data_IF_235329510598
#
_entry.id   IF_235329510598
#
_cell.length_a   1.000
_cell.length_b   1.000
_cell.length_c   1.000
_cell.angle_alpha   90.00
_cell.angle_beta   90.00
_cell.angle_gamma   90.00
#
_symmetry.space_group_name_H-M   'P 1'
#
loop_
_entity.id
_entity.type
_entity.pdbx_description
1 polymer ?
#
# COMPACT_ATOMS: atom_id res chain seq x y z
N UNK A 1 -11.36 11.01 -15.62
CA UNK A 1 -10.31 11.48 -14.30
C UNK A 1 -9.52 10.39 -14.17
N UNK A 2 -8.02 10.35 -14.27
CA UNK A 2 -6.99 9.39 -13.78
C UNK A 2 -7.31 8.64 -12.60
N UNK A 3 -7.94 7.67 -12.07
CA UNK A 3 -7.94 6.97 -10.91
C UNK A 3 -7.32 5.88 -10.72
N UNK A 4 -5.88 5.71 -9.03
CA UNK A 4 -5.26 5.09 -8.75
C UNK A 4 -6.15 3.45 -8.48
N UNK A 5 -5.40 2.31 -8.56
CA UNK A 5 -5.83 1.00 -7.91
C UNK A 5 -6.32 0.84 -6.84
N UNK A 6 -6.65 2.16 -5.83
CA UNK A 6 -6.96 1.85 -4.53
C UNK A 6 -8.20 3.28 -4.67
N UNK A 7 -8.48 3.29 -5.48
CA UNK A 7 -9.30 4.74 -5.79
C UNK A 7 -10.65 4.21 -4.76
N UNK A 8 -11.30 4.94 -4.60
CA UNK A 8 -12.93 4.39 -3.82
C UNK A 8 -13.53 5.79 -3.54
N UNK A 9 -14.85 5.88 -3.26
CA UNK A 9 -15.70 6.73 -2.93
C UNK A 9 -15.92 6.58 -1.34
N UNK A 10 -15.41 5.59 -0.84
CA UNK A 10 -15.57 5.73 0.63
C UNK A 10 -14.46 4.90 1.42
N UNK A 11 -13.90 6.20 2.78
CA UNK A 11 -12.67 5.67 3.00
C UNK A 11 -12.72 4.72 4.23
N UNK A 12 -11.63 4.60 4.51
CA UNK A 12 -11.64 3.36 5.86
C UNK A 12 -11.77 4.01 7.48
N UNK A 13 -12.77 2.97 8.48
CA UNK A 13 -13.22 3.06 9.05
C UNK A 13 -13.91 4.55 9.46
N UNK A 14 -13.41 5.74 9.70
CA UNK A 14 -14.11 6.87 10.49
C UNK A 14 -13.93 8.19 9.91
N UNK A 15 -13.20 7.82 8.49
CA UNK A 15 -12.57 8.74 7.67
C UNK A 15 -13.36 9.27 6.71
N UNK A 16 -14.42 8.84 6.35
CA UNK A 16 -15.65 9.07 5.94
C UNK A 16 -16.33 10.36 6.95
N UNK A 17 -16.03 10.43 8.47
CA UNK A 17 -16.49 11.44 9.15
C UNK A 17 -18.09 10.72 9.65
N UNK A 18 -18.80 11.51 10.30
CA UNK A 18 -20.36 11.41 10.71
C UNK A 18 -21.32 11.21 9.44
N UNK A 19 -21.93 10.26 9.62
CA UNK A 19 -22.79 10.20 8.81
C UNK A 19 -22.24 9.63 7.02
N UNK A 20 -20.95 10.01 7.27
CA UNK A 20 -20.39 9.99 5.37
C UNK A 20 -19.78 11.35 5.13
N UNK A 21 -20.52 12.63 5.81
CA UNK A 21 -20.00 13.91 5.60
C UNK A 21 -18.88 14.03 4.53
N UNK A 22 -18.02 13.56 4.79
CA UNK A 22 -16.70 13.96 4.15
C UNK A 22 -16.17 12.90 3.08
N UNK A 23 -17.86 11.91 2.76
CA UNK A 23 -17.38 10.97 1.54
C UNK A 23 -18.52 11.39 0.37
N UNK A 24 -18.83 12.88 1.01
CA UNK A 24 -20.10 12.95 -0.03
C UNK A 24 -19.89 13.83 -1.29
N UNK A 25 -20.19 14.03 -2.37
CA UNK A 25 -21.64 13.18 -2.77
C UNK A 25 -21.86 11.58 -2.85
N UNK A 26 -23.14 11.15 -2.16
CA UNK A 26 -23.27 10.06 -2.13
C UNK A 26 -24.14 9.46 -3.58
N UNK A 27 -24.92 10.12 -4.42
CA UNK A 27 -25.17 10.21 -6.03
C UNK A 27 -24.57 11.24 -6.33
N UNK A 28 -24.95 11.16 -8.44
CA UNK A 28 -24.90 12.40 -9.08
C UNK A 28 -25.28 11.91 -10.34
N UNK A 29 -26.18 12.99 -10.40
CA UNK A 29 -26.98 13.25 -12.20
C UNK A 29 -26.51 12.97 -13.45
N UNK A 30 -24.70 12.81 -13.10
CA UNK A 30 -23.82 13.03 -14.12
C UNK A 30 -22.51 11.50 -14.32
N UNK A 31 -22.27 11.00 -15.22
CA UNK A 31 -21.34 10.07 -14.99
C UNK A 31 -20.04 10.18 -14.56
N UNK A 32 -19.41 9.85 -13.74
CA UNK A 32 -17.70 9.77 -13.86
C UNK A 32 -17.11 8.76 -14.62
N UNK A 33 -16.47 10.09 -15.38
CA UNK A 33 -15.51 9.32 -16.38
C UNK A 33 -14.11 9.23 -15.53
N UNK A 34 -13.77 7.91 -15.88
CA UNK A 34 -12.78 7.37 -14.94
C UNK A 34 -11.41 6.70 -16.09
N UNK A 35 -10.52 6.65 -15.89
CA UNK A 35 -9.38 5.93 -16.48
C UNK A 35 -8.13 5.18 -15.35
N UNK A 36 -8.12 3.68 -16.04
CA UNK A 36 -7.43 2.97 -14.84
C UNK A 36 -6.14 2.52 -15.25
N UNK A 37 -5.39 2.59 -14.83
CA UNK A 37 -3.91 1.15 -15.23
C UNK A 37 -4.38 0.14 -15.29
N UNK A 38 -3.32 -0.74 -15.90
CA UNK A 38 -3.33 -2.11 -16.19
C UNK A 38 -2.99 -2.76 -14.68
N UNK A 39 -3.81 -4.20 -14.49
CA UNK A 39 -3.09 -4.83 -13.41
C UNK A 39 -3.57 -4.25 -12.15
N UNK A 40 -4.81 -3.93 -12.28
CA UNK A 40 -5.30 -2.89 -10.85
C UNK A 40 -5.95 -4.34 -9.60
N UNK A 41 -6.33 -5.52 -10.69
CA UNK A 41 -6.79 -6.54 -9.88
C UNK A 41 -5.97 -7.27 -8.54
N UNK A 42 -3.87 -6.83 -8.96
CA UNK A 42 -3.34 -7.39 -8.25
C UNK A 42 -3.28 -6.41 -7.27
N UNK A 43 -3.52 -5.20 -7.01
CA UNK A 43 -3.55 -4.46 -5.91
C UNK A 43 -4.60 -5.15 -4.75
N UNK A 44 -3.95 -5.47 -3.78
CA UNK A 44 -4.68 -5.89 -2.93
C UNK A 44 -5.01 -4.80 -1.70
N UNK A 45 -5.80 -5.23 -0.61
CA UNK A 45 -5.52 -4.59 0.46
C UNK A 45 -4.51 -4.89 1.43
N UNK A 46 -3.68 -4.00 1.98
CA UNK A 46 -2.42 -4.21 2.98
C UNK A 46 -2.93 -4.65 4.15
N UNK A 47 -4.01 -4.58 4.84
CA UNK A 47 -4.77 -4.68 6.03
C UNK A 47 -6.06 -5.17 6.02
N UNK A 48 -6.23 -6.03 6.77
CA UNK A 48 -8.07 -6.32 6.98
C UNK A 48 -8.73 -4.85 6.88
N UNK A 49 -10.18 -4.99 6.04
CA UNK A 49 -10.71 -4.45 6.13
C UNK A 49 -11.94 -4.58 6.14
N UNK A 50 -12.68 -4.65 7.50
CA UNK A 50 -14.17 -4.20 8.11
C UNK A 50 -15.23 -4.37 6.51
N UNK A 51 -15.82 -5.23 6.42
CA UNK A 51 -16.43 -5.33 5.27
C UNK A 51 -18.26 -5.91 6.32
N UNK A 52 -19.25 -5.73 6.57
CA UNK A 52 -20.20 -6.72 7.01
C UNK A 52 -19.78 -7.10 8.66
N UNK A 53 -19.63 -8.65 8.71
CA UNK A 53 -18.90 -9.58 9.35
C UNK A 53 -17.63 -10.57 9.47
N UNK A 54 -17.35 -9.73 7.54
CA UNK A 54 -15.99 -9.91 7.25
C UNK A 54 -14.69 -9.05 7.29
N UNK A 55 -13.57 -9.54 7.58
CA UNK A 55 -12.66 -9.11 7.50
C UNK A 55 -11.21 -9.28 6.52
N UNK A 56 -12.07 -9.03 4.87
CA UNK A 56 -10.73 -9.27 3.92
C UNK A 56 -9.28 -8.83 4.01
N UNK A 57 -8.47 -9.17 3.87
CA UNK A 57 -6.93 -9.18 4.01
C UNK A 57 -6.71 -9.60 2.16
N UNK A 58 -5.47 -8.92 1.85
CA UNK A 58 -4.55 -9.23 1.04
C UNK A 58 -5.50 -9.90 -0.63
N UNK A 59 -6.54 -9.11 -0.41
CA UNK A 59 -7.82 -9.34 -1.97
C UNK A 59 -7.95 -7.86 -2.20
N UNK A 60 -8.30 -8.28 -3.56
CA UNK A 60 -8.81 -6.71 -4.36
C UNK A 60 -9.81 -5.99 -3.48
N UNK A 61 -10.45 -5.23 -2.92
CA UNK A 61 -11.20 -4.62 -2.31
C UNK A 61 -12.69 -4.54 -3.31
N UNK A 62 -13.55 -5.47 -3.55
CA UNK A 62 -14.77 -5.55 -4.37
C UNK A 62 -15.67 -6.15 -3.71
N UNK A 63 -16.70 -5.36 -3.03
CA UNK A 63 -18.40 -5.16 -2.76
C UNK A 63 -19.40 -5.55 -3.26
N UNK A 64 -19.98 -6.14 -3.98
CA UNK A 64 -20.84 -6.94 -4.58
C UNK A 64 -20.77 -6.91 -5.78
N UNK A 65 -21.42 -6.03 -7.41
CA UNK A 65 -21.32 -6.81 -8.14
C UNK A 65 -22.25 -7.69 -9.01
N UNK A 66 -23.52 -8.40 -7.97
CA UNK A 66 -24.56 -8.68 -8.86
C UNK A 66 -25.52 -8.03 -9.26
N UNK A 67 -26.17 -8.34 -10.79
CA UNK A 67 -27.28 -7.51 -11.20
C UNK A 67 -28.55 -7.00 -10.66
N UNK A 68 -28.66 -5.76 -10.78
CA UNK A 68 -30.01 -5.87 -10.03
C UNK A 68 -30.90 -5.43 -11.39
N UNK A 69 -32.03 -5.09 -10.92
CA UNK A 69 -33.63 -5.29 -11.65
C UNK A 69 -33.47 -4.10 -12.83
N UNK A 70 -32.33 -2.98 -12.92
CA UNK A 70 -32.24 -2.60 -14.22
C UNK A 70 -31.71 -3.29 -15.53
N UNK A 71 -30.87 -4.45 -15.08
CA UNK A 71 -29.45 -5.54 -15.33
C UNK A 71 -28.06 -4.27 -14.87
N UNK A 72 -28.23 -3.83 -14.09
CA UNK A 72 -26.79 -3.22 -13.99
C UNK A 72 -25.88 -3.68 -12.60
N UNK A 73 -24.89 -3.39 -12.91
CA UNK A 73 -24.04 -4.41 -11.80
C UNK A 73 -23.92 -2.93 -10.52
N UNK A 74 -24.32 -3.12 -9.63
CA UNK A 74 -24.55 -2.32 -7.95
C UNK A 74 -23.02 -2.75 -7.31
N UNK A 75 -22.15 -1.81 -6.98
CA UNK A 75 -20.98 -1.96 -6.63
C UNK A 75 -20.65 -0.55 -5.39
N UNK A 76 -20.38 -0.85 -3.74
CA UNK A 76 -20.46 -0.48 -2.97
C UNK A 76 -19.13 0.43 -2.71
N UNK A 77 -19.84 1.16 -2.24
CA UNK A 77 -18.70 2.57 -2.45
C UNK A 77 -17.40 2.60 -2.02
N UNK A 78 -16.96 1.49 -0.97
CA UNK A 78 -15.27 1.75 -0.58
C UNK A 78 -14.91 0.41 -1.72
N UNK A 79 -15.25 -0.25 -2.52
CA UNK A 79 -14.99 -0.94 -3.39
C UNK A 79 -13.91 0.03 -4.38
N UNK A 80 -12.47 -0.70 -4.99
CA UNK A 80 -11.61 -0.24 -5.73
C UNK A 80 -11.71 -0.04 -7.08
N UNK A 81 -12.49 1.10 -7.72
CA UNK A 81 -13.19 1.33 -8.67
C UNK A 81 -12.92 0.44 -9.54
N UNK A 82 -11.02 0.80 -9.92
CA UNK A 82 -10.56 -0.05 -11.33
C UNK A 82 -10.65 -1.41 -10.98
N UNK A 83 -10.67 -2.38 -9.87
CA UNK A 83 -11.00 -3.58 -9.84
C UNK A 83 -12.26 -4.08 -9.92
N UNK A 84 -12.84 -3.10 -9.65
CA UNK A 84 -14.52 -3.22 -9.49
C UNK A 84 -14.75 -3.28 -11.08
N UNK A 85 -14.19 -2.33 -11.98
CA UNK A 85 -14.36 -2.06 -13.29
C UNK A 85 -13.53 -3.43 -13.82
N UNK A 86 -12.41 -4.23 -13.77
CA UNK A 86 -12.16 -5.63 -14.20
C UNK A 86 -12.98 -6.60 -13.97
N UNK A 87 -13.83 -7.01 -13.03
CA UNK A 87 -14.91 -7.36 -12.69
C UNK A 87 -16.39 -7.48 -13.33
N UNK A 88 -16.35 -6.12 -13.66
CA UNK A 88 -17.34 -5.86 -14.50
C UNK A 88 -17.26 -6.25 -16.21
N UNK A 89 -15.90 -5.90 -16.16
CA UNK A 89 -15.19 -6.12 -17.50
C UNK A 89 -15.87 -5.41 -18.49
N UNK A 90 -15.70 -4.20 -18.13
CA UNK A 90 -15.57 -2.70 -18.69
C UNK A 90 -13.84 -2.21 -19.10
N UNK A 91 -12.93 -2.70 -18.27
CA UNK A 91 -11.73 -2.34 -18.87
C UNK A 91 -10.83 -4.13 -18.57
N UNK A 92 -10.07 -3.86 -19.59
CA UNK A 92 -9.22 -5.34 -19.14
C UNK A 92 -7.92 -5.09 -18.34
N UNK A 93 -7.74 -6.51 -18.13
CA UNK A 93 -6.79 -6.57 -16.63
C UNK A 93 -5.70 -6.41 -17.06
N UNK A 94 -4.79 -6.65 -18.26
CA UNK A 94 -3.66 -6.25 -18.70
C UNK A 94 -3.27 -4.83 -19.40
N UNK A 95 -4.36 -4.38 -19.96
CA UNK A 95 -3.86 -3.09 -20.62
C UNK A 95 -4.95 -1.74 -19.79
N UNK A 96 -5.41 -1.84 -19.12
CA UNK A 96 -6.05 -1.13 -18.07
C UNK A 96 -7.47 -0.45 -19.24
N UNK A 97 -7.74 0.94 -18.83
CA UNK A 97 -8.97 1.21 -19.96
C UNK A 97 -9.58 2.61 -19.50
N UNK A 98 -10.32 3.01 -19.59
CA UNK A 98 -11.87 3.72 -19.14
C UNK A 98 -12.59 3.70 -19.56
N UNK A 99 -13.67 4.13 -18.79
CA UNK A 99 -14.82 4.02 -18.81
C UNK A 99 -15.96 5.00 -17.78
N UNK A 100 -17.12 4.90 -17.97
CA UNK A 100 -17.88 6.13 -16.98
C UNK A 100 -18.64 4.99 -15.61
N UNK A 101 -19.03 5.33 -14.89
CA UNK A 101 -19.62 5.09 -13.95
C UNK A 101 -20.70 6.18 -12.81
N UNK A 102 -22.11 5.79 -12.52
CA UNK A 102 -22.69 6.47 -12.21
C UNK A 102 -22.77 6.12 -10.65
N UNK A 103 -22.64 7.37 -9.58
CA UNK A 103 -23.07 7.18 -8.24
C UNK A 103 -24.91 7.30 -7.95
N UNK A 104 -25.12 6.09 -7.44
CA UNK A 104 -26.17 5.99 -7.24
C UNK A 104 -27.31 5.90 -5.51
N UNK A 105 -26.35 6.25 -4.95
CA UNK A 105 -26.94 6.66 -3.53
C UNK A 105 -26.54 5.06 -2.79
N UNK A 106 -27.92 4.96 -2.31
CA UNK A 106 -28.16 4.22 -1.24
C UNK A 106 -28.12 2.76 -1.99
N UNK A 107 -27.84 1.55 -1.27
CA UNK A 107 -28.66 0.06 -1.82
C UNK A 107 -28.67 -0.50 -0.60
N UNK A 108 -29.35 -1.71 -0.83
CA UNK A 108 -29.79 -2.52 0.39
C UNK A 108 -28.93 -3.73 0.19
N UNK A 109 -28.33 -4.11 -0.66
CA UNK A 109 -27.78 -5.51 -0.92
C UNK A 109 -26.97 -5.35 -1.61
N UNK A 110 -25.80 -6.99 -1.42
CA UNK A 110 -24.16 -6.74 -2.31
C UNK A 110 -24.28 -8.33 -2.40
N UNK A 111 -24.74 -9.09 -3.00
CA UNK A 111 -24.21 -10.31 -3.27
C UNK A 111 -22.76 -10.52 -3.50
N UNK A 112 -22.15 -11.37 -3.28
CA UNK A 112 -20.77 -12.23 -3.52
C UNK A 112 -20.80 -12.99 -5.08
N UNK A 113 -19.87 -12.52 -5.93
CA UNK A 113 -19.75 -13.34 -7.41
C UNK A 113 -18.94 -13.30 -7.60
N UNK A 114 -18.32 -13.90 -8.40
CA UNK A 114 -17.22 -14.52 -9.09
C UNK A 114 -16.99 -14.08 -10.39
N UNK A 115 -16.18 -13.49 -10.52
CA UNK A 115 -16.40 -12.81 -12.41
C UNK A 115 -14.96 -12.29 -12.88
N UNK A 116 -14.51 -12.22 -14.30
CA UNK A 116 -13.03 -12.24 -14.56
C UNK A 116 -11.80 -12.16 -13.62
N UNK A 117 -12.16 -13.39 -12.87
CA UNK A 117 -10.93 -14.14 -12.07
C UNK A 117 -11.09 -13.31 -10.95
N UNK A 118 -11.58 -12.17 -10.76
CA UNK A 118 -12.32 -11.81 -9.08
C UNK A 118 -12.85 -12.12 -8.93
N UNK A 119 -12.99 -12.40 -7.37
CA UNK A 119 -14.69 -13.04 -6.32
C UNK A 119 -14.63 -11.85 -5.30
N UNK A 120 -16.10 -11.14 -5.49
CA UNK A 120 -16.70 -10.12 -4.74
C UNK A 120 -16.55 -10.61 -2.99
N UNK A 121 -16.77 -9.58 -2.49
CA UNK A 121 -17.19 -10.06 -0.96
C UNK A 121 -19.02 -9.38 -1.38
N UNK A 122 -19.17 -10.19 -0.09
CA UNK A 122 -20.69 -9.83 0.09
C UNK A 122 -21.32 -9.01 0.75
N UNK A 123 -22.14 -8.12 1.23
CA UNK A 123 -22.70 -7.40 2.36
C UNK A 123 -24.13 -7.42 2.43
N UNK A 124 -24.71 -7.74 3.68
CA UNK A 124 -26.43 -7.76 3.90
C UNK A 124 -27.13 -6.88 4.46
N UNK A 125 -26.62 -5.50 4.72
CA UNK A 125 -27.26 -4.35 4.76
C UNK A 125 -27.11 -3.08 3.78
N UNK A 126 -27.57 -2.25 4.12
CA UNK A 126 -27.44 -0.82 3.59
C UNK A 126 -26.39 -0.08 3.43
N UNK A 127 -25.68 0.59 2.78
CA UNK A 127 -24.61 1.64 2.61
C UNK A 127 -24.92 2.88 1.47
N UNK A 128 -24.70 3.79 1.96
CA UNK A 128 -25.44 4.72 1.54
C UNK A 128 -24.76 5.48 0.31
N UNK A 129 -23.58 4.67 -0.13
CA UNK A 129 -22.73 4.75 -1.67
C UNK A 129 -22.83 3.46 -2.27
N UNK A 130 -23.05 3.64 -3.52
CA UNK A 130 -23.54 2.59 -4.61
C UNK A 130 -22.64 3.63 -6.22
N UNK A 131 -22.61 2.32 -6.08
CA UNK A 131 -21.87 2.87 -7.90
C UNK A 131 -22.21 2.03 -8.92
N UNK A 132 -22.33 2.38 -10.28
CA UNK A 132 -22.67 1.65 -11.28
C UNK A 132 -21.89 1.88 -12.91
N UNK A 133 -21.78 0.87 -12.85
CA UNK A 133 -20.74 1.00 -14.36
C UNK A 133 -21.40 1.28 -15.96
N UNK A 134 -21.56 2.38 -16.93
CA UNK A 134 -21.70 2.38 -18.23
C UNK A 134 -21.37 1.33 -19.13
N UNK A 135 -21.82 0.54 -18.96
CA UNK A 135 -21.45 -0.84 -20.15
C UNK A 135 -20.95 -0.48 -21.89
N UNK A 136 -21.58 0.88 -21.73
CA UNK A 136 -21.87 1.19 -23.42
C UNK A 136 -20.68 2.35 -23.35
N UNK A 137 -20.01 3.36 -22.25
CA UNK A 137 -19.03 3.50 -22.22
C UNK A 137 -17.60 3.51 -22.56
N UNK A 138 -17.55 2.45 -23.24
CA UNK A 138 -16.02 1.86 -23.20
C UNK A 138 -15.48 3.27 -24.40
N UNK A 139 -14.16 3.76 -23.81
CA UNK A 139 -13.19 5.00 -24.43
C UNK A 139 -12.18 4.09 -25.00
N UNK A 140 -12.09 4.19 -26.03
CA UNK A 140 -11.17 4.09 -27.12
C UNK A 140 -9.50 4.96 -26.62
N UNK A 141 -8.30 4.54 -26.77
CA UNK A 141 -7.00 4.98 -27.24
C UNK A 141 -6.23 4.97 -25.41
N UNK A 142 -7.09 4.88 -24.29
CA UNK A 142 -7.22 4.94 -22.78
C UNK A 142 -5.72 3.96 -22.00
N UNK A 143 -5.18 2.82 -22.62
CA UNK A 143 -4.83 2.16 -22.30
C UNK A 143 -3.47 2.24 -21.38
N UNK A 144 -2.94 1.10 -20.61
CA UNK A 144 -2.05 1.82 -19.93
C UNK A 144 -0.73 1.54 -21.03
N UNK A 145 -0.27 2.58 -21.42
CA UNK A 145 1.71 2.23 -22.03
C UNK A 145 2.07 2.31 -21.36
N UNK A 146 2.54 2.02 -20.13
CA UNK A 146 4.07 2.34 -19.16
C UNK A 146 4.86 1.39 -19.97
N UNK A 147 4.17 -0.03 -20.07
CA UNK A 147 5.09 -0.81 -20.82
C UNK A 147 6.09 -0.86 -21.73
N UNK A 148 5.75 0.25 -22.86
CA UNK A 148 6.20 0.94 -23.70
C UNK A 148 7.22 2.04 -23.52
N UNK A 149 7.01 2.85 -22.16
CA UNK A 149 7.84 3.74 -21.73
C UNK A 149 9.23 2.82 -21.36
N UNK A 150 8.67 1.39 -20.35
CA UNK A 150 9.66 1.04 -19.68
C UNK A 150 11.13 0.55 -20.82
N UNK A 151 9.86 -0.05 -22.11
CA UNK A 151 11.16 -0.63 -23.23
C UNK A 151 11.55 0.45 -23.73
N UNK A 152 11.35 1.50 -24.11
CA UNK A 152 11.93 2.87 -24.28
C UNK A 152 13.08 3.51 -23.77
N UNK A 153 12.74 3.27 -22.43
CA UNK A 153 14.31 3.83 -21.59
C UNK A 153 15.47 2.66 -21.65
N UNK A 154 14.44 1.54 -21.46
CA UNK A 154 15.85 0.54 -21.15
C UNK A 154 16.42 0.29 -23.07
N UNK A 155 15.85 0.55 -23.58
CA UNK A 155 16.70 0.93 -24.77
C UNK A 155 17.27 1.81 -25.30
N UNK A 156 17.19 3.09 -24.91
CA UNK A 156 17.74 4.32 -25.43
C UNK A 156 18.76 4.16 -24.05
N UNK A 157 18.89 3.92 -22.66
CA UNK A 157 19.59 3.50 -22.29
C UNK A 157 20.98 2.49 -22.75
N UNK A 158 20.27 1.36 -23.51
CA UNK A 158 21.21 0.10 -23.85
C UNK A 158 22.02 1.24 -25.26
N UNK A 159 21.73 1.63 -25.94
CA UNK A 159 22.26 2.87 -26.91
C UNK A 159 22.99 3.71 -26.45
N UNK A 160 22.90 4.35 -25.57
CA UNK A 160 24.04 4.87 -24.39
C UNK A 160 25.01 4.47 -24.00
N UNK A 161 24.85 3.23 -23.25
CA UNK A 161 25.53 2.29 -22.81
C UNK A 161 26.91 1.69 -23.77
N UNK A 162 25.79 0.63 -24.72
CA UNK A 162 26.89 0.04 -25.51
C UNK A 162 27.93 0.29 -26.83
N UNK A 163 26.73 2.10 -27.48
CA UNK A 163 27.14 2.54 -28.58
C UNK A 163 28.10 3.68 -28.11
N UNK A 164 27.05 4.64 -26.96
CA UNK A 164 28.04 6.09 -27.38
C UNK A 164 29.07 5.95 -25.97
N UNK A 165 28.81 5.30 -25.18
CA UNK A 165 30.05 4.70 -24.20
C UNK A 165 30.70 6.17 -23.29
N UNK A 166 29.74 6.96 -23.18
CA UNK A 166 30.28 8.23 -22.39
C UNK A 166 31.38 7.46 -21.10
N UNK A 167 32.04 9.10 -20.93
CA UNK A 167 32.68 8.58 -19.25
C UNK A 167 32.37 7.99 -18.23
N UNK A 168 32.23 6.94 -17.86
CA UNK A 168 31.62 6.64 -16.60
C UNK A 168 30.75 7.54 -15.51
N UNK A 169 31.37 8.68 -15.08
CA UNK A 169 30.45 9.26 -14.97
C UNK A 169 29.50 10.10 -14.90
N UNK A 170 29.72 10.07 -16.19
CA UNK A 170 28.49 10.74 -17.38
C UNK A 170 27.32 10.05 -17.56
N UNK A 171 27.83 8.60 -17.61
CA UNK A 171 27.11 7.47 -17.40
C UNK A 171 26.33 7.29 -16.30
N UNK A 172 26.92 7.13 -15.42
CA UNK A 172 26.49 6.99 -14.22
C UNK A 172 24.77 7.74 -13.64
N UNK A 173 25.45 9.59 -14.06
CA UNK A 173 24.44 10.28 -13.57
C UNK A 173 23.38 10.32 -14.83
N UNK A 174 23.51 9.85 -15.95
CA UNK A 174 22.51 9.42 -16.90
C UNK A 174 21.62 8.06 -16.69
N UNK A 175 22.19 7.39 -16.12
CA UNK A 175 21.03 6.36 -15.16
C UNK A 175 20.51 6.77 -14.01
N UNK A 176 21.10 7.65 -13.50
CA UNK A 176 19.93 8.48 -12.36
C UNK A 176 19.30 9.30 -12.78
N UNK A 177 19.80 9.95 -13.70
CA UNK A 177 18.46 11.48 -14.16
C UNK A 177 17.36 10.47 -15.16
N UNK A 178 17.64 9.60 -16.04
CA UNK A 178 16.57 8.64 -16.47
C UNK A 178 16.10 7.64 -15.63
N UNK A 179 16.56 6.67 -14.20
CA UNK A 179 15.94 6.34 -13.85
C UNK A 179 14.62 7.09 -12.77
N UNK A 180 15.02 8.20 -12.45
CA UNK A 180 14.63 8.98 -11.28
C UNK A 180 13.30 9.35 -11.99
N UNK A 181 13.59 10.42 -12.67
CA UNK A 181 12.69 10.83 -13.90
C UNK A 181 11.42 10.35 -14.42
N UNK A 182 11.63 8.53 -15.05
CA UNK A 182 11.29 7.58 -15.10
C UNK A 182 10.54 7.01 -14.27
N UNK A 183 10.71 6.67 -13.26
CA UNK A 183 9.85 6.59 -12.15
C UNK A 183 8.70 7.57 -11.54
N UNK A 184 9.07 9.14 -11.81
CA UNK A 184 8.01 10.05 -11.56
C UNK A 184 7.18 10.43 -12.69
N UNK A 185 7.36 10.41 -14.24
CA UNK A 185 6.64 10.35 -14.94
C UNK A 185 5.65 9.22 -15.70
N UNK A 186 6.42 7.94 -15.79
CA UNK A 186 5.88 6.76 -16.87
C UNK A 186 5.75 5.70 -15.58
N UNK A 187 6.37 5.01 -14.86
CA UNK A 187 5.89 3.92 -14.05
C UNK A 187 5.03 4.41 -12.89
N UNK A 188 5.43 4.40 -11.53
CA UNK A 188 4.17 4.75 -10.81
C UNK A 188 4.63 6.14 -9.83
N UNK A 189 3.70 7.32 -10.94
CA UNK A 189 3.88 8.86 -10.21
C UNK A 189 3.39 8.54 -8.53
N UNK A 190 4.30 9.64 -7.36
CA UNK A 190 3.70 9.49 -6.51
C UNK A 190 2.18 10.01 -6.09
N UNK A 191 1.54 10.54 -7.18
CA UNK A 191 0.05 10.52 -7.28
C UNK A 191 -0.48 10.80 -8.98
N UNK A 192 -1.97 10.82 -8.57
CA UNK A 192 -2.27 10.97 -10.36
C UNK A 192 -3.33 12.06 -10.01
N UNK A 193 -3.66 13.35 -11.14
CA UNK A 193 -2.06 13.60 -11.91
C UNK A 193 -1.01 13.36 -11.14
N UNK A 194 0.24 12.61 -12.08
CA UNK A 194 1.88 13.56 -11.69
C UNK A 194 1.45 14.78 -11.27
N UNK A 195 2.62 15.07 -10.01
CA UNK A 195 3.11 16.54 -9.89
C UNK A 195 4.38 16.69 -10.08
N UNK A 196 4.66 17.74 -10.35
CA UNK A 196 6.64 17.95 -10.81
C UNK A 196 7.09 18.53 -9.44
N UNK A 197 6.56 19.26 -8.83
CA UNK A 197 7.22 20.19 -7.46
C UNK A 197 7.54 19.22 -6.30
N UNK A 198 6.84 17.99 -5.72
CA UNK A 198 7.73 16.99 -4.89
C UNK A 198 8.60 16.35 -5.36
N UNK A 199 8.78 15.58 -6.80
CA UNK A 199 9.81 15.10 -7.48
C UNK A 199 10.85 16.31 -7.95
N UNK A 200 10.39 16.77 -8.14
CA UNK A 200 11.75 18.48 -8.80
C UNK A 200 12.51 18.89 -7.14
N UNK A 201 11.95 18.87 -6.00
CA UNK A 201 12.27 18.66 -4.65
C UNK A 201 13.16 17.90 -4.41
N UNK A 202 13.05 16.91 -4.31
CA UNK A 202 13.78 15.38 -4.12
C UNK A 202 15.02 15.09 -5.38
N UNK A 203 14.82 15.52 -6.30
CA UNK A 203 16.08 15.34 -7.02
C UNK A 203 17.28 15.99 -6.97
N UNK A 204 17.50 17.23 -6.08
CA UNK A 204 18.71 17.56 -6.39
C UNK A 204 19.45 16.72 -4.65
N UNK A 205 18.57 16.86 -3.76
CA UNK A 205 18.99 15.51 -2.77
C UNK A 205 19.46 14.58 -3.06
N UNK A 206 18.86 13.60 -4.57
CA UNK A 206 18.52 12.41 -5.14
C UNK A 206 20.37 12.04 -5.70
N UNK A 207 20.67 13.10 -6.13
CA UNK A 207 21.78 13.79 -7.03
C UNK A 207 22.94 13.64 -5.90
N UNK A 208 22.73 14.08 -4.86
CA UNK A 208 23.70 14.11 -3.72
C UNK A 208 24.24 13.02 -3.26
N UNK A 209 22.61 11.99 -3.00
CA UNK A 209 22.67 10.68 -2.48
C UNK A 209 23.33 9.64 -3.82
N UNK A 210 23.31 10.32 -4.79
CA UNK A 210 23.99 9.15 -6.16
C UNK A 210 25.44 9.66 -6.12
N UNK A 211 25.95 10.90 -5.98
CA UNK A 211 27.25 11.28 -5.49
C UNK A 211 27.90 10.36 -4.61
N UNK A 212 27.44 10.22 -3.47
CA UNK A 212 28.13 9.51 -2.15
C UNK A 212 28.23 7.85 -2.54
N UNK A 213 27.13 7.22 -3.27
CA UNK A 213 27.06 6.25 -3.88
C UNK A 213 28.15 5.98 -5.08
N UNK A 214 28.60 6.92 -5.88
CA UNK A 214 29.72 7.19 -6.79
C UNK A 214 31.26 6.90 -5.96
N UNK A 215 31.21 7.78 -4.93
CA UNK A 215 32.63 8.21 -3.70
C UNK A 215 32.64 7.02 -3.41
N UNK A 216 31.91 6.29 -3.29
CA UNK A 216 32.07 4.99 -1.70
C UNK A 216 32.36 3.97 -2.29
N UNK A 217 31.60 3.37 -4.04
CA UNK A 217 31.65 2.06 -4.26
C UNK A 217 32.23 2.35 -5.84
N UNK A 218 31.22 2.94 -6.53
CA UNK A 218 31.00 2.44 -8.14
C UNK A 218 32.39 3.08 -8.84
N UNK A 219 33.08 4.15 -8.14
CA UNK A 219 34.08 4.64 -8.85
C UNK A 219 35.63 3.49 -8.81
N UNK A 220 35.11 2.69 -7.85
CA UNK A 220 36.09 1.34 -7.90
C UNK A 220 35.95 0.09 -8.54
N UNK A 221 34.95 0.09 -8.86
CA UNK A 221 34.47 -1.15 -9.57
C UNK A 221 34.37 -0.96 -10.88
N UNK A 222 33.71 0.09 -11.50
CA UNK A 222 33.18 -0.30 -13.00
C UNK A 222 34.37 0.35 -14.00
N UNK A 223 35.37 0.85 -13.56
CA UNK A 223 36.63 1.37 -13.58
C UNK A 223 37.25 -0.79 -14.75
N UNK A 224 37.24 -1.80 -13.49
CA UNK A 224 37.96 -2.53 -14.16
C UNK A 224 36.83 -3.67 -14.70
N UNK A 225 35.37 -2.80 -15.73
CA UNK A 225 35.12 -3.57 -16.61
C UNK A 225 34.93 -2.84 -17.99
N UNK A 226 35.76 -1.37 -17.66
CA UNK A 226 36.31 -0.92 -18.92
C UNK A 226 36.34 -1.59 -20.28
N UNK A 227 36.67 -2.58 -20.56
CA UNK A 227 37.60 -3.59 -21.72
C UNK A 227 36.67 -4.45 -21.93
N UNK A 228 35.39 -4.58 -21.15
CA UNK A 228 33.90 -5.94 -21.04
C UNK A 228 33.01 -5.30 -21.09
N UNK A 229 32.46 -4.64 -22.65
CA UNK A 229 31.21 -3.73 -22.46
C UNK A 229 29.97 -4.54 -22.57
N UNK A 230 30.18 -5.49 -23.38
CA UNK A 230 29.03 -6.82 -23.11
C UNK A 230 28.97 -7.00 -21.59
N UNK A 231 29.74 -7.47 -20.92
CA UNK A 231 29.54 -7.92 -19.56
C UNK A 231 29.21 -6.57 -18.45
N UNK A 232 29.53 -5.30 -18.63
CA UNK A 232 29.67 -3.82 -18.11
C UNK A 232 27.71 -3.63 -17.95
N UNK A 233 27.31 -3.65 -19.71
CA UNK A 233 26.14 -3.37 -19.99
C UNK A 233 25.15 -4.31 -19.74
N UNK A 234 25.21 -5.53 -19.91
CA UNK A 234 24.41 -6.51 -19.21
C UNK A 234 24.06 -6.45 -17.66
N UNK A 235 24.95 -6.56 -16.93
CA UNK A 235 25.32 -6.41 -15.24
C UNK A 235 24.66 -5.39 -14.84
N UNK A 236 24.97 -4.09 -15.66
CA UNK A 236 24.66 -2.94 -15.21
C UNK A 236 23.32 -2.30 -15.44
N UNK A 237 22.66 -2.54 -16.45
CA UNK A 237 21.44 -2.24 -17.01
C UNK A 237 20.43 -3.46 -16.75
N UNK A 238 20.70 -4.74 -16.34
CA UNK A 238 20.04 -5.71 -15.87
C UNK A 238 19.90 -5.79 -14.60
N UNK A 239 20.47 -5.39 -14.17
CA UNK A 239 20.59 -5.12 -12.19
C UNK A 239 19.98 -3.29 -11.81
N UNK A 240 20.20 -2.56 -12.70
CA UNK A 240 19.75 -1.08 -12.31
C UNK A 240 18.42 -1.04 -13.00
N UNK A 241 17.88 -1.94 -13.75
CA UNK A 241 15.86 -1.88 -13.81
C UNK A 241 15.51 -2.58 -13.18
N UNK A 242 16.35 -3.64 -12.30
CA UNK A 242 15.63 -4.39 -11.21
C UNK A 242 15.28 -3.94 -10.31
N UNK A 243 16.48 -3.23 -10.12
CA UNK A 243 16.01 -2.29 -8.56
C UNK A 243 15.31 -1.22 -8.74
N UNK A 244 15.21 -0.54 -9.81
CA UNK A 244 14.40 1.00 -10.19
C UNK A 244 13.05 0.54 -10.21
N UNK A 245 12.98 -0.85 -10.58
CA UNK A 245 11.43 -1.92 -11.14
C UNK A 245 10.99 -2.46 -9.97
N UNK A 246 11.32 -2.42 -9.01
CA UNK A 246 11.47 -3.52 -7.64
C UNK A 246 9.33 -3.80 -7.42
N UNK A 247 9.00 -3.10 -7.94
CA UNK A 247 7.47 -2.83 -7.34
C UNK A 247 6.47 -3.29 -8.54
N UNK A 248 7.25 -3.63 -9.63
CA UNK A 248 6.63 -4.34 -11.18
C UNK A 248 7.16 -5.96 -11.46
N UNK A 249 8.53 -5.58 -10.70
CA UNK A 249 9.44 -7.15 -10.80
C UNK A 249 9.16 -8.23 -9.75
N UNK A 250 8.89 -7.76 -8.51
CA UNK A 250 8.42 -8.30 -7.51
C UNK A 250 6.88 -8.09 -7.17
N UNK A 251 6.06 -7.89 -7.82
CA UNK A 251 4.63 -7.82 -7.55
C UNK A 251 3.90 -9.48 -7.04
N UNK A 252 4.55 -10.28 -7.83
CA UNK A 252 4.11 -11.53 -7.37
C UNK A 252 4.73 -12.19 -6.68
N UNK A 253 5.98 -11.73 -5.52
CA UNK A 253 6.13 -12.18 -4.34
C UNK A 253 5.67 -11.74 -2.99
N UNK A 254 4.79 -12.74 -2.67
CA UNK A 254 3.86 -12.24 -1.58
C UNK A 254 4.67 -12.00 -0.08
N UNK A 255 5.29 -10.93 -0.13
CA UNK A 255 5.85 -10.65 1.05
C UNK A 255 5.51 -8.50 1.10
N UNK A 256 4.70 -8.48 1.51
CA UNK A 256 4.40 -7.18 1.77
C UNK A 256 4.91 -6.00 2.65
N UNK A 257 4.80 -6.63 3.95
CA UNK A 257 5.74 -5.89 5.32
C UNK A 257 6.03 -7.19 5.90
N UNK A 258 7.10 -7.10 6.42
CA UNK A 258 8.28 -8.10 7.53
C UNK A 258 7.54 -7.91 9.01
N UNK A 259 6.02 -8.15 9.09
CA UNK A 259 5.31 -7.87 10.24
C UNK A 259 4.64 -9.47 10.41
N UNK A 260 4.56 -10.09 11.45
CA UNK A 260 3.96 -11.49 12.02
C UNK A 260 2.88 -11.62 11.10
N UNK A 261 1.88 -10.79 10.97
CA UNK A 261 0.31 -10.77 10.74
C UNK A 261 0.15 -11.30 9.53
N UNK A 262 1.27 -10.82 8.65
CA UNK A 262 1.07 -10.94 6.98
C UNK A 262 2.05 -12.07 6.79
N UNK A 263 2.35 -12.69 8.05
CA UNK A 263 4.04 -13.88 7.12
C UNK A 263 2.81 -14.66 7.44
N UNK A 264 2.25 -14.90 8.54
CA UNK A 264 1.14 -15.53 8.52
C UNK A 264 -0.05 -15.60 8.00
N UNK A 265 -1.23 -14.53 7.55
CA UNK A 265 -1.82 -14.39 6.99
C UNK A 265 -1.72 -14.31 5.86
N UNK A 266 -0.69 -13.69 4.90
CA UNK A 266 -0.65 -14.10 3.31
C UNK A 266 -0.23 -15.34 2.83
N UNK A 267 -0.84 -15.75 2.11
CA UNK A 267 -0.50 -17.31 1.31
C UNK A 267 0.99 -16.94 0.54
N UNK A 268 1.77 -17.84 1.20
CA UNK A 268 2.96 -17.95 0.48
C UNK A 268 4.21 -16.94 0.72
N UNK A 269 3.70 -16.10 1.49
CA UNK A 269 4.70 -15.32 2.59
C UNK A 269 6.39 -15.93 3.15
N UNK A 270 5.34 -16.60 3.97
CA UNK A 270 6.78 -17.22 4.47
C UNK A 270 7.76 -18.22 3.57
N UNK A 271 7.33 -18.92 2.40
CA UNK A 271 8.08 -19.60 1.35
C UNK A 271 9.09 -18.38 1.12
N UNK A 272 8.53 -17.53 0.30
CA UNK A 272 8.78 -16.31 -0.46
C UNK A 272 10.08 -15.54 0.68
N UNK A 273 9.82 -14.90 1.98
CA UNK A 273 10.70 -14.74 3.38
C UNK A 273 11.79 -15.89 3.41
N UNK A 274 11.65 -17.21 3.29
CA UNK A 274 12.86 -17.85 3.30
C UNK A 274 13.52 -18.01 2.24
N UNK A 275 12.87 -17.89 0.90
CA UNK A 275 13.55 -17.38 -0.35
C UNK A 275 14.70 -16.29 -0.32
N UNK A 276 14.55 -15.27 -0.23
CA UNK A 276 15.21 -14.39 0.17
C UNK A 276 16.01 -13.90 0.86
N UNK A 277 15.69 -14.78 2.46
CA UNK A 277 16.91 -14.42 3.32
C UNK A 277 17.75 -15.51 2.73
N UNK A 278 18.08 -16.80 2.22
CA UNK A 278 18.22 -17.88 2.19
C UNK A 278 19.37 -16.75 0.92
N UNK A 279 19.48 -16.38 -0.59
CA UNK A 279 19.31 -15.64 -1.28
C UNK A 279 20.82 -14.20 -0.69
N UNK A 280 19.56 -13.39 0.03
CA UNK A 280 20.91 -12.32 0.74
C UNK A 280 21.70 -12.99 1.58
N UNK A 281 21.45 -14.27 2.36
CA UNK A 281 22.79 -14.55 3.44
C UNK A 281 23.63 -14.89 2.25
N UNK A 282 23.61 -16.09 1.19
CA UNK A 282 24.38 -16.62 0.10
C UNK A 282 25.51 -14.90 -0.60
N UNK A 283 24.48 -13.94 -0.47
CA UNK A 283 25.44 -13.00 -1.61
C UNK A 283 26.25 -11.84 -0.26
N UNK A 284 25.63 -12.21 0.78
CA UNK A 284 26.49 -11.86 2.32
C UNK A 284 27.81 -12.65 2.44
N UNK A 285 27.42 -13.48 2.68
CA UNK A 285 28.65 -14.46 2.77
C UNK A 285 29.58 -14.51 1.78
N UNK A 286 29.23 -13.96 0.31
CA UNK A 286 29.97 -14.00 -0.57
C UNK A 286 31.19 -12.59 -0.38
N UNK A 287 29.93 -11.90 -0.56
CA UNK A 287 30.85 -10.13 0.13
C UNK A 287 31.71 -10.55 1.45
N UNK A 288 31.42 -10.69 2.17
CA UNK A 288 32.11 -11.10 3.53
C UNK A 288 33.79 -12.09 2.86
N UNK A 289 33.72 -13.29 2.34
CA UNK A 289 34.89 -13.48 1.45
C UNK A 289 35.85 -12.92 1.30
N UNK A 290 35.21 -11.75 0.09
CA UNK A 290 35.46 -10.89 -0.70
C UNK A 290 36.27 -9.88 0.16
N UNK A 291 35.78 -9.04 1.26
CA UNK A 291 36.41 -8.38 1.94
C UNK A 291 37.29 -8.92 2.77
N UNK A 292 37.22 -10.02 3.12
CA UNK A 292 38.29 -10.49 4.08
C UNK A 292 39.22 -11.49 3.12
N UNK A 293 39.30 -11.21 1.83
CA UNK A 293 40.69 -11.74 1.21
C UNK A 293 41.14 -10.35 0.62
N UNK A 294 40.96 -9.18 1.13
CA UNK A 294 41.48 -8.16 0.49
C UNK A 294 42.04 -7.57 1.80
N UNK A 295 41.89 -8.32 3.28
CA UNK A 295 42.34 -7.98 4.81
C UNK A 295 41.58 -6.58 5.11
N UNK A 296 40.29 -6.02 4.49
CA UNK A 296 39.43 -4.79 5.07
C UNK A 296 38.82 -5.40 6.14
N UNK A 297 38.26 -6.85 6.29
CA UNK A 297 37.19 -7.48 7.41
C UNK A 297 37.17 -6.66 8.17
N UNK A 298 37.98 -6.54 9.30
CA UNK A 298 37.62 -5.59 10.77
C UNK A 298 37.16 -4.23 10.75
N UNK A 299 37.40 -3.53 9.72
CA UNK A 299 37.24 -1.83 9.17
C UNK A 299 35.46 -2.41 8.68
N UNK A 300 35.26 -3.20 7.90
CA UNK A 300 34.01 -2.86 7.65
C UNK A 300 32.67 -4.00 9.02
N UNK A 301 33.68 -4.85 9.87
CA UNK A 301 33.18 -5.16 10.78
C UNK A 301 32.87 -4.09 11.78
N UNK A 302 33.58 -2.85 11.68
CA UNK A 302 33.34 -1.99 12.59
C UNK A 302 32.50 -1.01 12.05
N UNK A 303 32.51 -1.11 10.30
CA UNK A 303 31.19 -0.11 10.20
C UNK A 303 30.01 -0.61 10.91
N UNK A 304 30.18 -1.84 10.30
CA UNK A 304 28.69 -3.04 10.54
C UNK A 304 28.09 -2.39 11.83
N UNK A 305 29.28 -2.74 13.01
CA UNK A 305 28.77 -2.27 14.44
C UNK A 305 28.15 -1.21 14.89
N UNK A 306 28.60 0.12 14.16
CA UNK A 306 28.96 1.44 14.24
C UNK A 306 27.30 1.59 13.69
N UNK A 307 27.01 1.19 12.68
CA UNK A 307 25.84 1.44 11.95
C UNK A 307 24.81 0.40 12.41
N UNK A 308 24.88 -0.66 13.17
CA UNK A 308 23.94 -1.55 14.36
C UNK A 308 23.66 -0.74 15.48
N UNK A 309 24.74 -0.20 16.16
CA UNK A 309 24.49 0.85 17.48
C UNK A 309 23.66 2.26 17.08
N UNK A 310 24.12 2.37 16.13
CA UNK A 310 22.97 3.78 15.56
C UNK A 310 21.32 3.43 15.72
N UNK A 311 21.50 2.50 14.64
CA UNK A 311 20.04 1.72 14.59
C UNK A 311 19.45 1.39 15.67
N UNK A 312 20.06 1.07 16.71
CA UNK A 312 19.40 -0.23 17.85
C UNK A 312 19.68 1.46 18.89
N UNK A 313 20.55 2.34 19.10
CA UNK A 313 19.71 3.50 19.88
C UNK A 313 18.42 4.62 18.95
N UNK A 314 18.27 4.24 17.82
CA UNK A 314 16.91 4.99 16.90
C UNK A 314 15.91 4.16 17.14
N UNK A 315 16.07 2.59 17.41
CA UNK A 315 14.75 1.75 17.70
C UNK A 315 14.57 2.10 19.13
N UNK A 316 14.92 2.82 19.83
CA UNK A 316 15.30 2.71 21.70
C UNK A 316 14.63 4.04 21.86
N UNK A 317 13.91 5.06 20.87
CA UNK A 317 13.45 5.98 20.91
C UNK A 317 12.20 6.09 21.17
N UNK A 318 11.39 6.29 22.75
CA UNK A 318 9.84 5.54 22.55
C UNK A 318 8.83 6.20 21.23
N UNK A 319 7.97 5.93 21.39
CA UNK A 319 7.05 5.96 20.64
C UNK A 319 6.75 5.59 19.18
N UNK A 320 8.63 5.70 18.78
CA UNK A 320 8.83 5.71 17.40
C UNK A 320 9.02 4.60 17.11
N UNK A 321 8.83 3.65 15.47
CA UNK A 321 9.39 2.74 15.31
C UNK A 321 10.39 3.00 13.91
N UNK A 322 11.30 2.04 13.93
CA UNK A 322 12.12 1.60 12.52
C UNK A 322 11.47 1.54 10.90
N UNK A 323 11.78 2.25 10.24
CA UNK A 323 11.14 2.54 9.23
C UNK A 323 11.73 2.09 8.22
N UNK A 324 12.47 1.31 7.54
CA UNK A 324 13.55 1.21 6.58
C UNK A 324 13.21 0.91 5.66
N UNK A 325 13.25 2.05 4.63
CA UNK A 325 12.86 2.48 3.03
C UNK A 325 13.72 1.49 2.43
N UNK A 326 13.93 1.41 1.43
CA UNK A 326 14.68 0.32 0.50
C UNK A 326 15.62 1.57 0.13
N UNK A 327 15.61 2.47 0.37
CA UNK A 327 16.71 3.69 -0.15
C UNK A 327 17.74 3.80 1.16
N UNK A 328 17.85 3.68 2.11
CA UNK A 328 18.36 3.64 3.44
C UNK A 328 18.98 2.53 3.03
N UNK A 329 18.44 0.95 2.85
CA UNK A 329 19.17 0.17 2.51
C UNK A 329 19.81 -0.04 1.49
N UNK A 330 19.92 0.48 0.61
CA UNK A 330 20.68 0.85 -0.43
C UNK A 330 21.87 1.65 -0.33
N UNK A 331 22.03 2.38 0.31
CA UNK A 331 22.70 3.55 0.85
C UNK A 331 24.18 2.56 2.00
N UNK A 332 23.22 1.88 2.58
CA UNK A 332 23.56 0.75 3.60
C UNK A 332 25.11 0.11 3.05
N UNK A 333 24.33 -0.97 2.57
CA UNK A 333 24.84 -2.01 1.44
C UNK A 333 25.80 -1.60 0.44
N UNK A 334 25.70 -0.44 0.00
CA UNK A 334 26.39 -0.19 -1.29
C UNK A 334 27.87 0.12 -0.58
N UNK A 335 28.09 0.52 0.86
CA UNK A 335 29.03 0.72 1.45
C UNK A 335 30.47 -0.50 1.54
N UNK A 336 29.44 -2.12 1.30
CA UNK A 336 30.30 -3.02 1.33
C UNK A 336 30.23 -3.59 -0.10
N UNK A 337 29.94 -3.16 -1.26
CA UNK A 337 30.09 -3.18 -2.83
C UNK A 337 31.47 -2.88 -3.24
N UNK A 338 32.20 -2.15 -2.40
CA UNK A 338 33.51 -0.91 -3.28
C UNK A 338 34.63 -2.22 -4.12
N UNK A 339 34.28 -3.65 -4.47
CA UNK A 339 35.41 -4.39 -4.83
C UNK A 339 35.41 -4.71 -6.03
N UNK A 340 36.18 -4.92 -7.21
CA UNK A 340 35.78 -4.87 -8.77
C UNK A 340 35.80 -5.97 -8.55
N UNK A 341 34.60 -6.75 -8.56
CA UNK A 341 34.31 -8.20 -9.18
C UNK A 341 32.51 -8.41 -9.88
N UNK A 342 32.09 -8.92 -10.39
CA UNK A 342 31.38 -9.33 -11.33
C UNK A 342 29.57 -8.93 -10.11
N UNK A 343 30.22 -9.43 -9.64
CA UNK A 343 28.88 -9.20 -8.03
C UNK A 343 28.36 -8.54 -8.05
N UNK A 344 30.33 -7.21 -7.55
CA UNK A 344 30.13 -5.96 -6.97
C UNK A 344 29.51 -5.10 -7.81
N UNK A 345 29.29 -5.48 -9.24
CA UNK A 345 29.38 -4.54 -10.30
C UNK A 345 27.53 -4.81 -10.30
N UNK A 346 27.04 -5.63 -10.17
CA UNK A 346 25.68 -6.19 -10.14
C UNK A 346 24.94 -5.77 -8.56
N UNK A 347 26.10 -5.65 -7.72
CA UNK A 347 25.01 -4.83 -6.38
C UNK A 347 25.26 -3.26 -6.61
N UNK A 348 26.26 -3.10 -7.39
CA UNK A 348 25.98 -1.65 -6.88
C UNK A 348 25.14 -1.14 -8.06
N UNK A 349 24.49 -1.41 -9.16
CA UNK A 349 23.29 -1.63 -9.93
C UNK A 349 22.65 -1.64 -9.60
N UNK A 350 22.34 -2.45 -8.91
CA UNK A 350 20.86 -3.01 -8.24
C UNK A 350 20.52 -2.07 -6.62
N UNK A 351 21.21 -1.67 -5.98
CA UNK A 351 21.31 -0.83 -4.96
C UNK A 351 21.42 0.81 -5.57
N UNK A 352 22.08 1.16 -6.41
CA UNK A 352 21.62 2.05 -7.03
C UNK A 352 20.25 2.51 -7.70
N UNK A 353 19.19 1.48 -8.27
CA UNK A 353 17.99 1.21 -8.96
C UNK A 353 17.39 1.62 -7.61
N UNK A 354 17.22 0.13 -6.65
CA UNK A 354 16.81 0.58 -5.22
C UNK A 354 17.15 1.94 -4.79
N UNK A 355 18.01 2.45 -4.45
CA UNK A 355 18.08 3.78 -4.11
C UNK A 355 16.96 4.84 -4.96
N UNK A 356 17.25 4.75 -6.14
CA UNK A 356 16.13 5.70 -7.19
C UNK A 356 14.64 5.34 -6.60
N UNK A 357 14.73 4.58 -6.20
CA UNK A 357 13.12 3.82 -6.51
C UNK A 357 12.47 4.23 -5.16
N UNK A 358 13.12 4.07 -3.90
CA UNK A 358 12.96 4.43 -2.75
C UNK A 358 12.31 6.17 -2.41
N UNK A 359 13.71 6.59 -3.11
CA UNK A 359 13.42 7.98 -2.87
C UNK A 359 12.61 8.96 -3.93
N UNK A 360 12.32 8.15 -5.37
CA UNK A 360 11.23 8.42 -6.60
C UNK A 360 10.08 8.24 -5.92
N UNK A 361 9.81 7.18 -4.80
CA UNK A 361 8.19 7.55 -4.82
C UNK A 361 7.89 7.58 -3.73
N UNK A 362 8.83 7.55 -2.34
CA UNK A 362 8.47 8.11 -1.18
C UNK A 362 9.06 9.33 -0.76
N UNK A 363 10.15 10.12 -1.74
CA UNK A 363 11.00 10.97 -1.16
C UNK A 363 11.74 10.29 -0.17
N UNK A 364 12.73 11.12 0.90
CA UNK A 364 13.85 11.15 1.29
C UNK A 364 13.24 10.68 3.23
N UNK A 365 12.10 9.95 3.13
CA UNK A 365 11.21 9.28 4.51
C UNK A 365 12.53 9.05 5.38
N UNK A 366 12.09 9.19 6.65
CA UNK A 366 12.91 8.92 7.97
C UNK A 366 12.95 7.50 8.16
N UNK A 367 14.43 7.38 8.78
CA UNK A 367 14.43 6.49 9.75
C UNK A 367 13.46 5.60 10.73
N UNK A 368 13.31 6.09 11.09
CA UNK A 368 12.41 6.20 12.08
C UNK A 368 11.00 7.20 12.14
N UNK A 369 9.78 6.77 12.16
CA UNK A 369 8.64 7.68 11.87
C UNK A 369 7.69 7.10 13.42
N UNK A 370 6.54 7.80 13.32
CA UNK A 370 5.80 7.47 14.71
C UNK A 370 5.43 6.22 14.59
N UNK A 371 4.98 5.19 15.47
CA UNK A 371 4.19 4.20 15.53
C UNK A 371 2.64 4.10 14.70
N UNK A 372 2.38 5.58 15.20
CA UNK A 372 0.97 5.63 14.09
C UNK A 372 0.98 5.54 12.82
N UNK A 373 1.82 6.17 11.97
CA UNK A 373 2.18 6.52 10.94
C UNK A 373 3.10 5.27 10.08
N UNK A 374 3.38 3.92 11.24
CA UNK A 374 4.26 3.34 10.16
C UNK A 374 2.82 1.87 10.53
N UNK A 375 2.11 1.75 11.43
CA UNK A 375 1.03 1.27 11.37
C UNK A 375 0.09 1.37 10.40
N UNK A 376 -0.35 2.62 10.02
CA UNK A 376 -1.23 3.38 8.94
C UNK A 376 -2.91 2.73 9.02
N UNK A 377 -3.52 2.58 8.06
CA UNK A 377 -4.95 1.57 8.56
C UNK A 377 -4.96 0.37 9.02
N UNK A 378 -3.60 -0.17 9.78
CA UNK A 378 -3.93 -1.40 10.36
C UNK A 378 -4.41 -1.44 12.38
N UNK A 379 -4.19 -2.49 12.76
CA UNK A 379 -4.44 -2.23 14.37
C UNK A 379 -3.43 -1.93 15.01
N UNK A 380 -4.00 -0.78 16.45
CA UNK A 380 -2.79 -0.18 16.76
C UNK A 380 -2.42 -1.01 17.95
N UNK A 381 -3.84 -2.23 18.45
CA UNK A 381 -3.67 -2.69 19.80
C UNK A 381 -3.92 -1.97 20.97
N UNK A 382 -5.30 -0.95 20.52
CA UNK A 382 -5.46 -0.31 21.61
C UNK A 382 -6.70 -1.08 22.33
N UNK A 383 -6.71 -0.42 23.71
CA UNK A 383 -8.34 -0.91 24.45
C UNK A 383 -9.42 -1.51 23.65
N UNK A 384 -10.14 -2.24 23.94
CA UNK A 384 -11.33 -2.60 23.10
C UNK A 384 -12.51 -2.13 23.67
N UNK A 385 -13.51 -1.64 23.56
CA UNK A 385 -15.01 -1.37 24.20
C UNK A 385 -15.79 -2.90 23.73
N UNK A 386 -16.39 -3.24 24.77
CA UNK A 386 -17.81 -4.08 24.58
C UNK A 386 -19.06 -3.94 24.93
N UNK A 387 -19.77 -4.39 24.39
CA UNK A 387 -21.17 -4.25 24.26
C UNK A 387 -21.78 -5.07 25.26
N UNK A 388 -22.69 -4.65 25.65
CA UNK A 388 -23.56 -5.30 27.11
C UNK A 388 -24.10 -6.32 26.44
N UNK A 389 -24.23 -7.41 27.18
CA UNK A 389 -24.95 -8.42 26.78
C UNK A 389 -26.33 -8.73 26.12
N UNK A 390 -26.24 -9.43 25.16
CA UNK A 390 -27.39 -9.20 24.27
C UNK A 390 -29.26 -9.50 25.04
N UNK A 391 -29.19 -9.59 26.10
CA UNK A 391 -30.02 -9.79 27.28
C UNK A 391 -30.43 -8.36 26.84
N UNK A 392 -29.86 -7.21 26.76
CA UNK A 392 -29.96 -5.99 26.89
C UNK A 392 -30.87 -5.17 25.70
N UNK A 393 -30.60 -6.09 24.56
CA UNK A 393 -31.01 -5.66 23.34
C UNK A 393 -32.36 -6.58 23.36
N UNK A 394 -33.36 -5.33 23.12
CA UNK A 394 -35.03 -5.10 22.90
C UNK A 394 -35.42 -5.23 22.07
N UNK A 395 -36.84 -5.59 21.00
CA UNK A 395 -36.84 -5.35 19.42
C UNK A 395 -38.13 -4.38 19.96
N UNK A 396 -38.12 -3.72 21.21
CA UNK A 396 -39.56 -2.70 21.57
C UNK A 396 -38.11 -1.40 21.62
N UNK A 397 -37.16 -1.37 22.07
CA UNK A 397 -36.18 -0.17 22.22
C UNK A 397 -35.36 -0.32 20.59
N UNK A 398 -34.85 -1.25 19.82
CA UNK A 398 -33.81 -0.96 18.76
C UNK A 398 -32.14 -0.41 19.87
N UNK A 399 -32.18 -0.67 21.00
CA UNK A 399 -31.00 0.45 21.88
C UNK A 399 -30.16 -0.40 21.93
N UNK A 400 -28.82 -0.07 21.22
CA UNK A 400 -28.01 -0.80 21.76
C UNK A 400 -26.64 0.04 22.67
N UNK A 401 -26.41 -1.03 23.89
CA UNK A 401 -25.55 -0.47 24.89
C UNK A 401 -24.41 -1.11 24.85
N UNK A 402 -23.26 -0.29 25.68
CA UNK A 402 -22.15 -0.69 25.87
C UNK A 402 -21.76 -0.38 27.24
N UNK A 403 -19.99 -0.79 27.66
CA UNK A 403 -19.83 -0.81 29.53
C UNK A 403 -19.54 0.68 28.63
N UNK A 404 -18.77 1.40 30.22
CA UNK A 404 -18.53 2.40 30.66
C UNK A 404 -16.69 2.34 30.47
N UNK A 405 -16.05 3.91 30.07
CA UNK A 405 -14.75 3.94 29.97
C UNK A 405 -14.03 2.91 30.80
N UNK A 406 -12.81 2.57 30.78
CA UNK A 406 -12.32 1.64 31.82
C UNK A 406 -11.85 2.87 33.33
N UNK A 407 -11.67 2.70 34.23
CA UNK A 407 -11.05 3.43 35.22
C UNK A 407 -9.68 3.85 34.53
N UNK A 408 -9.29 4.99 34.65
CA UNK A 408 -8.08 6.03 33.71
C UNK A 408 -6.85 5.15 34.86
N UNK A 409 -5.81 4.11 34.23
CA UNK A 409 -4.71 3.83 35.17
C UNK A 409 -3.69 4.81 34.62
N UNK A 410 -3.11 4.60 35.89
CA UNK A 410 -1.45 5.68 35.49
C UNK A 410 -0.20 5.41 34.53
N UNK A 411 -0.55 6.04 33.38
CA UNK A 411 0.35 5.41 31.83
C UNK A 411 -0.65 4.91 30.66
N UNK A 412 -1.61 4.88 30.69
CA UNK A 412 -2.71 4.70 30.00
C UNK A 412 -3.48 6.00 28.94
N UNK A 413 -3.81 5.80 27.66
CA UNK A 413 -4.78 6.59 26.88
C UNK A 413 -5.77 7.24 27.77
N UNK A 414 -5.84 8.30 28.22
CA UNK A 414 -7.22 8.83 29.01
C UNK A 414 -8.83 8.80 27.62
N UNK A 415 -9.17 7.53 27.88
CA UNK A 415 -10.23 8.00 26.66
C UNK A 415 -11.29 8.88 27.10
N UNK A 416 -12.20 9.26 26.18
CA UNK A 416 -13.29 10.84 26.81
C UNK A 416 -14.69 10.60 25.90
N UNK A 417 -14.33 8.93 25.17
CA UNK A 417 -15.68 8.65 24.59
C UNK A 417 -15.60 7.76 23.87
N UNK A 418 -16.44 7.31 22.80
CA UNK A 418 -16.56 5.99 21.73
C UNK A 418 -17.02 6.71 20.48
N UNK A 419 -16.90 5.69 19.71
CA UNK A 419 -17.13 5.99 18.01
C UNK A 419 -17.85 4.87 18.04
N UNK A 420 -19.04 4.96 17.11
CA UNK A 420 -19.66 3.76 16.86
C UNK A 420 -19.87 3.87 15.50
N UNK A 421 -19.23 2.44 14.66
CA UNK A 421 -19.93 2.44 13.24
C UNK A 421 -20.61 1.47 13.42
N UNK A 422 -21.97 1.60 12.29
CA UNK A 422 -23.69 1.31 11.90
C UNK A 422 -22.72 0.39 10.44
N UNK A 423 -22.99 -0.29 10.01
CA UNK A 423 -23.02 -0.80 8.70
C UNK A 423 -21.69 -0.24 7.86
N UNK A 424 -20.57 -0.16 8.49
CA UNK A 424 -19.13 0.88 8.10
C UNK A 424 -19.68 2.03 8.35
N UNK A 425 -20.01 2.70 8.71
CA UNK A 425 -20.70 3.83 8.48
C UNK A 425 -20.57 4.72 9.98
N UNK A 426 -19.83 5.49 9.98
CA UNK A 426 -19.82 6.27 11.26
C UNK A 426 -20.97 7.30 11.88
N UNK A 427 -21.85 6.53 12.97
CA UNK A 427 -22.98 6.85 13.34
C UNK A 427 -22.76 7.82 14.33
N UNK A 428 -22.14 8.07 15.33
CA UNK A 428 -21.88 8.07 17.24
C UNK A 428 -20.57 8.34 17.07
N UNK A 429 -20.61 9.70 17.55
CA UNK A 429 -19.21 10.37 18.49
C UNK A 429 -19.41 10.90 19.70
N UNK A 430 -19.03 9.94 20.87
CA UNK A 430 -19.14 11.05 21.87
C UNK A 430 -18.96 10.04 23.47
N UNK A 431 -19.74 10.33 24.68
CA UNK A 431 -19.21 9.78 25.97
C UNK A 431 -20.27 8.84 25.88
N UNK A 432 -21.81 9.15 25.32
CA UNK A 432 -22.85 7.85 25.54
C UNK A 432 -22.30 6.43 25.37
N UNK A 433 -23.16 5.77 26.52
CA UNK A 433 -22.86 4.22 26.68
C UNK A 433 -24.31 3.49 25.89
N UNK A 434 -24.81 4.38 24.83
CA UNK A 434 -26.17 3.54 24.14
C UNK A 434 -26.41 4.43 22.86
N UNK A 435 -26.73 3.79 21.89
CA UNK A 435 -27.71 4.54 20.69
C UNK A 435 -28.24 3.64 20.25
N UNK A 436 -29.67 4.58 19.73
CA UNK A 436 -31.00 3.88 19.23
C UNK A 436 -30.71 4.01 17.74
N UNK A 437 -31.10 2.60 17.49
CA UNK A 437 -30.76 1.99 15.93
C UNK A 437 -32.14 2.18 15.10
N UNK A 438 -33.11 2.88 15.70
CA UNK A 438 -34.54 2.95 14.92
C UNK A 438 -34.59 4.16 14.04
N UNK A 439 -33.59 5.22 13.92
CA UNK A 439 -33.22 6.41 12.84
C UNK A 439 -32.69 5.98 11.78
N UNK A 440 -32.64 4.16 11.76
CA UNK A 440 -31.61 3.74 10.32
C UNK A 440 -32.66 3.21 9.23
N UNK A 441 -34.20 3.17 9.79
CA UNK A 441 -35.08 2.86 9.05
C UNK A 441 -35.11 1.28 7.98
N UNK A 442 -34.30 1.16 7.93
CA UNK A 442 -34.05 -0.46 6.95
C UNK A 442 -34.01 -1.68 8.03
N UNK A 443 -35.10 -2.53 8.28
CA UNK A 443 -35.11 -3.67 8.94
C UNK A 443 -34.59 -5.06 8.83
N UNK A 444 -33.10 -4.59 8.41
CA UNK A 444 -32.03 -5.64 8.04
C UNK A 444 -31.34 -5.85 9.30
N UNK A 445 -29.99 -6.63 9.15
CA UNK A 445 -28.96 -6.86 9.95
C UNK A 445 -28.02 -5.91 10.29
N UNK A 446 -28.01 -5.38 10.91
CA UNK A 446 -26.71 -4.37 11.30
C UNK A 446 -25.75 -4.50 11.77
N UNK A 447 -24.62 -4.62 11.15
CA UNK A 447 -23.18 -4.52 11.42
C UNK A 447 -22.55 -3.15 12.76
N UNK A 448 -22.35 -3.61 14.04
CA UNK A 448 -21.90 -2.80 15.05
C UNK A 448 -20.50 -3.02 14.85
N UNK A 449 -19.87 -1.98 15.71
CA UNK A 449 -18.23 -1.74 15.60
C UNK A 449 -18.18 -0.57 16.36
N UNK A 450 -17.26 -0.87 17.59
CA UNK A 450 -17.08 0.21 18.79
C UNK A 450 -15.30 0.77 18.85
N UNK A 451 -15.25 1.62 19.04
CA UNK A 451 -13.68 2.02 19.68
C UNK A 451 -13.73 2.80 20.61
N UNK A 452 -12.61 2.96 21.39
CA UNK A 452 -12.57 4.46 22.34
C UNK A 452 -12.25 5.37 21.81
N UNK A 453 -12.30 6.31 21.72
CA UNK A 453 -12.08 7.34 21.78
C UNK A 453 -11.40 8.92 22.30
N UNK A 454 -10.39 9.37 22.04
CA UNK A 454 -9.62 10.54 22.91
C UNK A 454 -9.05 11.56 22.18
N UNK A 455 -10.03 12.78 22.51
CA UNK A 455 -10.11 14.02 21.28
C UNK A 455 -10.54 13.93 19.82
N UNK A 456 -11.80 13.11 20.05
CA UNK A 456 -12.27 13.05 18.49
C UNK A 456 -11.43 11.90 17.92
N UNK A 457 -10.03 11.51 18.17
CA UNK A 457 -9.78 10.13 17.28
C UNK A 457 -9.94 9.02 17.98
N UNK A 458 -10.64 7.73 17.25
CA UNK A 458 -10.37 6.87 17.54
C UNK A 458 -9.37 5.89 17.45
N UNK A 459 -9.35 5.07 18.75
CA UNK A 459 -8.61 3.55 18.47
C UNK A 459 -9.00 2.76 17.65
N UNK A 460 -8.90 1.53 18.21
CA UNK A 460 -9.00 0.44 17.18
C UNK A 460 -10.53 -0.27 17.31
N UNK A 461 -11.24 0.16 16.07
CA UNK A 461 -12.68 -0.70 15.95
C UNK A 461 -12.44 -2.30 16.75
N UNK A 462 -13.68 -2.89 17.32
CA UNK A 462 -13.75 -4.29 17.83
C UNK A 462 -14.52 -5.25 16.42
N UNK A 463 -14.22 -6.18 16.45
CA UNK A 463 -14.95 -7.16 15.08
C UNK A 463 -16.44 -6.66 15.18
N UNK A 464 -17.57 -7.07 14.36
CA UNK A 464 -18.84 -6.74 14.10
C UNK A 464 -19.57 -7.70 15.18
N UNK A 465 -20.34 -6.81 16.05
CA UNK A 465 -21.94 -7.60 16.84
C UNK A 465 -22.75 -7.27 15.89
N UNK A 466 -23.69 -8.24 15.19
CA UNK A 466 -24.69 -8.55 14.66
C UNK A 466 -26.37 -7.86 15.10
N UNK A 467 -26.75 -7.05 14.73
CA UNK A 467 -27.86 -6.68 15.32
C UNK A 467 -29.22 -6.85 14.92
N UNK A 468 -30.21 -7.43 14.83
CA UNK A 468 -31.41 -7.98 14.35
C UNK A 468 -32.21 -7.19 14.79
N UNK A 469 -33.42 -7.10 14.05
CA UNK A 469 -34.81 -5.55 13.82
C UNK A 469 -35.70 -6.66 15.22
N UNK A 470 -35.66 -7.99 15.02
CA UNK A 470 -36.39 -9.11 16.27
C UNK A 470 -35.77 -8.82 17.84
N UNK A 471 -34.53 -7.81 17.66
CA UNK A 471 -34.02 -7.66 19.32
C UNK A 471 -33.15 -9.00 19.55
N UNK A 472 -32.87 -9.54 18.44
CA UNK A 472 -31.38 -10.42 18.60
C UNK A 472 -29.77 -9.48 18.42
N UNK A 473 -28.98 -9.74 19.39
CA UNK A 473 -27.83 -9.22 19.24
C UNK A 473 -26.43 -10.33 19.35
N UNK A 474 -26.20 -10.91 17.83
CA UNK A 474 -24.77 -11.86 18.63
C UNK A 474 -23.82 -11.03 18.62
N UNK A 475 -22.83 -10.81 19.43
CA UNK A 475 -21.60 -10.64 20.29
C UNK A 475 -20.40 -10.41 19.34
N UNK A 476 -19.74 -9.66 19.32
CA UNK A 476 -18.58 -9.73 18.70
C UNK A 476 -17.71 -10.66 18.66
N UNK A 477 -17.16 -11.67 18.19
CA UNK A 477 -16.33 -12.30 18.46
C UNK A 477 -14.52 -12.60 18.55
#
# INVERSE_FOLDING_TARGET
>A
SFFSCTSAYWLYNSECGLDGSGCSPFAADVPVAFRCPAHCAKTTLGQARAVGDELPAFVPLVVGGQVDASGSRVYRGDSFVCSAAQHAGVIDANRGGCGALWLSGTSSTYESVERNGIRSIAFNSTFPVSFTFDETARGTGCDDSRAGGYALNVLLLALVGFVLRPKRIVYFFTLVCVGFWHLNFVAEPRRFPPTVGGPAGDFLPTLFGAYVIWRVAVRYVWPAFALLPLEREVWTQGFFWLGTLLDVVFVDVPLQRLVLSDITGQPGALTSLIVIVVVVLVLAINQVRVIRKVGALPKYLALAAVGGLLIGLLSAVPTTGLRLHHYIIALVLVCFCAFPTRLSLAYCAFLLGMYIAGVGRWGFDGVIQNTAEIVGQGVYGTGLPSFLAPENFTAAALQVHWNDLPQQEAGEVAWDGFQLLVDDVLRYIGPATSYNLTSLLDPREYYLRLAYSASGLSGDFTRAAVAFFNGTLIPAP
#
